data_IF_815025393359
#
_entry.id   IF_815025393359
#
_cell.length_a   1.000
_cell.length_b   1.000
_cell.length_c   1.000
_cell.angle_alpha   90.00
_cell.angle_beta   90.00
_cell.angle_gamma   90.00
#
_symmetry.space_group_name_H-M   'P 1'
#
loop_
_entity.id
_entity.type
_entity.pdbx_description
1 polymer ?
#
# COMPACT_ATOMS: atom_id res chain seq x y z
N UNK A 1 -21.18 -89.29 -74.63
CA UNK A 1 -21.00 -88.37 -73.57
C UNK A 1 -21.30 -87.45 -74.31
N UNK A 2 -21.38 -86.29 -73.44
CA UNK A 2 -21.22 -85.10 -73.92
C UNK A 2 -20.36 -84.11 -74.15
N UNK A 3 -19.92 -83.33 -75.01
CA UNK A 3 -18.38 -82.43 -74.89
C UNK A 3 -18.50 -81.99 -73.32
N UNK A 4 -17.55 -81.84 -73.01
CA UNK A 4 -16.81 -81.15 -71.46
C UNK A 4 -17.45 -79.21 -71.69
N UNK A 5 -17.89 -78.93 -70.90
CA UNK A 5 -18.52 -77.96 -70.44
C UNK A 5 -16.88 -77.00 -70.12
N UNK A 6 -17.25 -75.90 -70.73
CA UNK A 6 -16.30 -74.94 -70.41
C UNK A 6 -15.24 -74.99 -69.14
N UNK A 7 -14.61 -74.65 -68.34
CA UNK A 7 -13.37 -74.62 -67.48
C UNK A 7 -14.20 -73.76 -66.30
N UNK A 8 -14.36 -73.96 -65.04
CA UNK A 8 -14.71 -72.77 -63.67
C UNK A 8 -13.76 -72.07 -63.94
N UNK A 9 -13.65 -70.87 -63.24
CA UNK A 9 -12.75 -69.74 -63.33
C UNK A 9 -11.64 -70.53 -62.50
N UNK A 10 -10.69 -69.98 -61.99
CA UNK A 10 -9.78 -69.82 -61.02
C UNK A 10 -9.92 -70.31 -59.90
N UNK A 11 -9.75 -71.33 -58.79
CA UNK A 11 -9.90 -70.81 -57.26
C UNK A 11 -9.05 -69.75 -56.58
N UNK A 12 -8.18 -68.95 -56.97
CA UNK A 12 -7.43 -67.85 -56.64
C UNK A 12 -7.28 -66.42 -58.03
N UNK A 13 -7.55 -65.60 -57.03
CA UNK A 13 -7.53 -64.49 -58.31
C UNK A 13 -6.13 -63.94 -58.94
N UNK A 14 -5.20 -64.58 -58.35
CA UNK A 14 -3.64 -64.09 -58.70
C UNK A 14 -2.54 -65.41 -58.81
N UNK A 15 -1.93 -66.38 -58.97
CA UNK A 15 -0.88 -67.05 -58.22
C UNK A 15 -1.34 -68.17 -59.85
N UNK A 16 -1.22 -69.58 -58.59
CA UNK A 16 -1.30 -70.93 -58.89
C UNK A 16 -2.59 -71.69 -58.36
N UNK A 17 -3.41 -71.53 -58.85
CA UNK A 17 -5.25 -72.29 -58.56
C UNK A 17 -5.22 -73.53 -58.90
N UNK A 18 -6.48 -73.69 -59.55
CA UNK A 18 -7.07 -74.96 -59.26
C UNK A 18 -8.33 -74.50 -59.98
N UNK A 19 -9.05 -74.91 -60.98
CA UNK A 19 -9.90 -75.16 -62.02
C UNK A 19 -10.90 -76.57 -62.38
N UNK A 20 -12.08 -76.44 -62.44
CA UNK A 20 -12.49 -77.81 -62.66
C UNK A 20 -13.88 -77.55 -64.10
N UNK A 21 -14.10 -78.77 -64.71
CA UNK A 21 -14.86 -78.83 -65.66
C UNK A 21 -15.84 -79.92 -65.54
N UNK A 22 -16.94 -79.94 -65.80
CA UNK A 22 -18.35 -81.24 -66.17
C UNK A 22 -18.24 -81.82 -67.36
N UNK A 23 -19.00 -82.96 -67.71
CA UNK A 23 -19.70 -83.22 -68.78
C UNK A 23 -20.79 -84.64 -68.05
N UNK A 24 -21.74 -84.51 -68.73
CA UNK A 24 -22.98 -85.26 -68.80
C UNK A 24 -23.19 -86.90 -69.68
N UNK A 25 -23.37 -87.77 -69.24
CA UNK A 25 -23.84 -88.61 -70.23
C UNK A 25 -25.12 -88.35 -71.68
N UNK A 26 -24.58 -87.83 -72.86
CA UNK A 26 -25.81 -87.71 -73.75
C UNK A 26 -26.80 -89.31 -74.09
N UNK A 27 -25.81 -89.93 -74.40
CA UNK A 27 -26.76 -91.20 -74.47
C UNK A 27 -25.90 -92.63 -73.46
N UNK A 28 -26.77 -93.11 -72.53
CA UNK A 28 -26.79 -94.66 -72.26
C UNK A 28 -26.40 -95.48 -72.90
N UNK A 29 -25.69 -97.21 -72.63
CA UNK A 29 -25.59 -97.41 -73.59
C UNK A 29 -27.15 -98.44 -73.90
N UNK A 30 -27.08 -99.35 -74.51
CA UNK A 30 -28.55 -99.43 -74.84
C UNK A 30 -28.49 -101.11 -73.91
N UNK A 31 -27.45 -101.40 -73.46
CA UNK A 31 -27.92 -102.84 -72.58
C UNK A 31 -28.58 -102.13 -71.01
N UNK A 32 -28.69 -100.99 -70.64
CA UNK A 32 -29.06 -100.53 -69.32
C UNK A 32 -27.91 -100.28 -68.52
N UNK A 33 -26.52 -100.49 -68.97
CA UNK A 33 -25.34 -100.42 -67.85
C UNK A 33 -25.06 -98.71 -67.37
N UNK A 34 -24.69 -98.44 -66.66
CA UNK A 34 -24.24 -97.14 -66.45
C UNK A 34 -22.68 -97.05 -66.50
N UNK A 35 -22.70 -95.86 -67.17
CA UNK A 35 -21.15 -95.19 -68.35
C UNK A 35 -20.22 -95.12 -67.03
N UNK A 36 -19.01 -95.77 -67.40
CA UNK A 36 -18.14 -95.57 -66.67
C UNK A 36 -16.87 -94.31 -66.31
N UNK A 37 -17.31 -93.70 -67.57
CA UNK A 37 -16.25 -92.51 -68.03
C UNK A 37 -16.20 -91.16 -66.97
N UNK A 38 -15.24 -90.91 -66.69
CA UNK A 38 -15.69 -89.26 -65.79
C UNK A 38 -16.30 -88.54 -66.43
N UNK A 39 -17.31 -87.93 -65.45
CA UNK A 39 -17.73 -86.78 -65.61
C UNK A 39 -17.51 -85.63 -65.09
N UNK A 40 -16.65 -85.76 -64.25
CA UNK A 40 -15.79 -84.77 -63.32
C UNK A 40 -14.01 -84.61 -64.21
N UNK A 41 -13.39 -83.37 -64.51
CA UNK A 41 -11.77 -83.14 -64.54
C UNK A 41 -11.51 -81.84 -63.54
N UNK A 42 -10.10 -82.09 -63.63
CA UNK A 42 -9.43 -80.98 -62.29
C UNK A 42 -8.00 -80.43 -62.72
N UNK A 43 -7.71 -79.20 -63.16
CA UNK A 43 -6.52 -78.71 -63.57
C UNK A 43 -5.88 -77.41 -62.84
N UNK A 44 -4.62 -77.78 -62.59
CA UNK A 44 -4.32 -76.52 -62.47
C UNK A 44 -3.99 -75.45 -62.91
N UNK A 45 -4.61 -74.05 -62.49
CA UNK A 45 -4.30 -72.74 -63.30
C UNK A 45 -3.36 -72.09 -62.95
N UNK A 46 -2.94 -71.09 -63.54
CA UNK A 46 -2.18 -69.85 -63.38
C UNK A 46 -3.01 -68.44 -63.76
N UNK A 47 -3.27 -67.83 -62.66
CA UNK A 47 -3.37 -66.48 -63.20
C UNK A 47 -2.87 -65.13 -62.68
N UNK A 48 -2.20 -64.32 -63.63
CA UNK A 48 -1.35 -63.71 -64.13
C UNK A 48 0.35 -64.20 -63.18
N UNK A 49 0.97 -64.28 -64.30
CA UNK A 49 2.39 -64.87 -63.38
C UNK A 49 3.02 -64.05 -62.78
N UNK A 50 3.30 -62.67 -63.00
CA UNK A 50 4.13 -61.70 -62.04
C UNK A 50 3.63 -60.95 -61.38
N UNK A 51 3.21 -61.60 -60.29
CA UNK A 51 2.52 -61.11 -58.81
C UNK A 51 3.46 -60.77 -58.30
N UNK A 52 4.24 -59.52 -58.20
CA UNK A 52 4.64 -58.84 -57.17
C UNK A 52 4.75 -58.81 -55.98
N UNK A 53 5.62 -59.96 -54.95
CA UNK A 53 4.79 -60.24 -53.86
C UNK A 53 5.48 -59.24 -52.77
N UNK A 54 5.54 -58.44 -53.04
CA UNK A 54 5.70 -57.20 -51.94
C UNK A 54 5.35 -55.68 -52.18
N UNK A 55 4.18 -55.57 -52.48
CA UNK A 55 3.92 -54.26 -53.18
C UNK A 55 2.18 -54.40 -53.41
N UNK A 56 1.73 -53.70 -52.59
CA UNK A 56 0.10 -53.84 -52.41
C UNK A 56 0.01 -52.71 -53.27
N UNK A 57 -1.51 -52.74 -54.03
CA UNK A 57 -1.96 -52.00 -55.32
C UNK A 57 -2.92 -50.75 -54.20
N UNK A 58 -2.57 -49.63 -54.38
CA UNK A 58 -3.13 -48.33 -53.72
C UNK A 58 -4.30 -48.20 -54.61
N UNK A 59 -5.52 -47.07 -54.15
CA UNK A 59 -6.23 -46.71 -55.45
C UNK A 59 -5.85 -45.15 -55.48
N UNK A 60 -5.79 -44.37 -56.41
CA UNK A 60 -5.54 -42.89 -56.58
C UNK A 60 -5.96 -42.09 -55.21
N UNK A 61 -5.55 -41.04 -54.76
CA UNK A 61 -6.22 -40.08 -53.48
C UNK A 61 -7.54 -39.54 -53.64
N UNK A 62 -8.21 -39.67 -52.82
CA UNK A 62 -9.48 -38.72 -52.46
C UNK A 62 -8.96 -37.27 -52.64
N UNK A 63 -10.45 -36.49 -52.64
CA UNK A 63 -10.47 -35.02 -53.06
C UNK A 63 -9.89 -35.21 -51.07
N UNK A 64 -9.33 -33.60 -51.00
CA UNK A 64 -9.45 -33.00 -49.83
C UNK A 64 -10.74 -32.67 -49.22
N UNK A 65 -10.88 -32.98 -47.95
CA UNK A 65 -11.61 -32.69 -46.87
C UNK A 65 -11.09 -31.05 -46.57
N UNK A 66 -12.48 -30.94 -46.24
CA UNK A 66 -12.66 -29.42 -45.57
C UNK A 66 -11.59 -29.46 -44.80
N UNK A 67 -10.75 -27.66 -44.39
CA UNK A 67 -10.04 -27.21 -43.59
C UNK A 67 -10.86 -27.48 -42.09
N UNK A 68 -9.95 -27.88 -41.22
CA UNK A 68 -10.50 -28.42 -39.85
C UNK A 68 -10.86 -27.49 -39.13
N UNK A 69 -10.02 -26.22 -39.61
CA UNK A 69 -10.52 -24.65 -38.85
C UNK A 69 -11.17 -23.59 -39.84
N UNK A 70 -12.13 -23.11 -39.31
CA UNK A 70 -12.86 -21.82 -40.42
C UNK A 70 -11.97 -20.74 -40.55
N UNK A 71 -11.05 -20.09 -40.04
CA UNK A 71 -10.89 -19.34 -39.38
C UNK A 71 -9.00 -19.67 -39.07
N UNK A 72 -7.83 -18.89 -39.37
CA UNK A 72 -6.21 -19.34 -38.98
C UNK A 72 -5.99 -20.58 -39.31
N UNK A 73 -5.18 -20.78 -38.60
CA UNK A 73 -4.20 -21.91 -39.18
C UNK A 73 -4.97 -23.60 -38.43
N UNK A 74 -5.63 -24.62 -40.21
CA UNK A 74 -5.77 -25.51 -39.85
C UNK A 74 -5.32 -26.37 -40.32
N UNK A 75 -6.14 -28.04 -40.55
CA UNK A 75 -5.94 -28.98 -41.18
C UNK A 75 -6.89 -29.29 -41.93
N UNK A 76 -6.10 -30.03 -43.60
CA UNK A 76 -7.28 -30.66 -43.86
C UNK A 76 -6.31 -32.21 -44.58
N UNK A 77 -7.29 -33.11 -44.76
CA UNK A 77 -7.31 -34.72 -44.94
C UNK A 77 -7.36 -34.97 -45.93
N UNK A 78 -6.88 -36.10 -46.70
CA UNK A 78 -7.49 -37.08 -47.60
C UNK A 78 -6.91 -38.46 -47.65
N UNK A 79 -8.04 -38.93 -47.93
CA UNK A 79 -7.53 -40.85 -47.92
C UNK A 79 -7.89 -41.35 -49.58
N UNK A 80 -6.90 -42.32 -49.19
CA UNK A 80 -6.67 -43.61 -50.26
C UNK A 80 -6.95 -44.84 -49.53
N UNK A 81 -6.96 -46.21 -50.43
CA UNK A 81 -7.20 -47.26 -49.79
C UNK A 81 -6.56 -48.30 -50.57
N UNK A 82 -6.58 -49.37 -50.13
CA UNK A 82 -5.56 -50.36 -50.70
C UNK A 82 -6.44 -51.69 -51.04
N UNK A 83 -6.51 -51.63 -52.63
CA UNK A 83 -6.94 -51.80 -53.51
C UNK A 83 -6.79 -53.66 -53.77
N UNK A 84 -5.69 -54.11 -53.58
CA UNK A 84 -5.10 -55.05 -53.35
C UNK A 84 -4.07 -55.50 -52.50
N UNK A 85 -4.10 -56.46 -51.38
CA UNK A 85 -3.15 -56.53 -49.92
C UNK A 85 -2.32 -57.40 -50.98
N UNK A 86 -1.05 -57.35 -50.65
CA UNK A 86 0.46 -58.13 -50.77
C UNK A 86 0.08 -59.92 -51.02
N UNK A 87 0.49 -60.46 -51.99
CA UNK A 87 0.18 -61.91 -52.02
C UNK A 87 0.80 -62.90 -50.63
N UNK A 88 2.17 -62.21 -49.91
CA UNK A 88 2.53 -62.47 -48.97
C UNK A 88 1.59 -63.02 -47.46
N UNK A 89 0.90 -62.05 -47.58
CA UNK A 89 -0.12 -61.84 -46.32
C UNK A 89 0.12 -60.56 -45.53
N UNK A 90 1.13 -60.16 -45.80
CA UNK A 90 1.69 -59.06 -44.96
C UNK A 90 0.79 -57.53 -44.92
N UNK A 91 0.83 -56.95 -44.00
CA UNK A 91 -0.38 -55.41 -43.99
C UNK A 91 1.08 -54.40 -44.78
N UNK A 92 -0.09 -54.14 -45.87
CA UNK A 92 0.48 -52.69 -46.41
C UNK A 92 1.08 -51.54 -46.04
N UNK A 93 2.18 -51.51 -46.67
CA UNK A 93 2.50 -50.21 -46.07
C UNK A 93 2.64 -48.85 -46.56
N UNK A 94 1.68 -49.11 -47.39
CA UNK A 94 1.38 -47.79 -48.32
C UNK A 94 0.60 -46.68 -47.34
N UNK A 95 0.67 -45.56 -47.24
CA UNK A 95 0.48 -44.27 -46.28
C UNK A 95 -0.98 -44.26 -46.89
N UNK A 96 -1.97 -44.56 -46.28
CA UNK A 96 -3.44 -44.55 -46.35
C UNK A 96 -4.05 -42.90 -46.34
N UNK A 97 -3.26 -41.93 -45.29
CA UNK A 97 -4.20 -41.47 -45.16
C UNK A 97 -2.90 -39.69 -45.24
N UNK A 98 -3.01 -38.90 -46.16
CA UNK A 98 -2.41 -37.36 -45.63
C UNK A 98 -2.83 -36.48 -45.01
N UNK A 99 -2.33 -35.89 -44.75
CA UNK A 99 -2.57 -34.25 -43.97
C UNK A 99 -1.70 -33.32 -44.19
N UNK A 100 -2.39 -32.06 -44.66
CA UNK A 100 -1.72 -30.64 -45.32
C UNK A 100 -2.29 -29.85 -43.95
N UNK A 101 -1.39 -28.46 -43.83
CA UNK A 101 -1.66 -26.98 -43.10
C UNK A 101 -2.71 -26.53 -44.19
N UNK A 102 -3.87 -26.16 -44.09
CA UNK A 102 -4.32 -25.17 -44.45
C UNK A 102 -4.33 -23.61 -43.69
N UNK A 103 -4.56 -22.76 -44.25
CA UNK A 103 -4.50 -21.78 -43.92
C UNK A 103 -5.80 -20.58 -44.68
N UNK A 104 -7.07 -20.87 -43.15
CA UNK A 104 -8.22 -20.27 -43.58
C UNK A 104 -8.15 -18.70 -43.50
N UNK A 105 -8.96 -17.52 -43.52
CA UNK A 105 -8.90 -16.21 -43.32
C UNK A 105 -8.75 -16.22 -41.63
N UNK A 106 -7.44 -15.02 -41.33
CA UNK A 106 -7.51 -14.38 -39.95
C UNK A 106 -8.63 -14.54 -39.22
N UNK A 107 -8.78 -15.01 -38.29
CA UNK A 107 -9.64 -15.40 -36.96
C UNK A 107 -9.49 -13.79 -36.59
N UNK A 108 -10.57 -13.06 -37.03
CA UNK A 108 -11.01 -11.50 -36.33
C UNK A 108 -11.52 -11.63 -34.92
N UNK A 109 -10.37 -11.66 -33.88
CA UNK A 109 -11.46 -11.61 -32.90
C UNK A 109 -11.99 -10.76 -32.34
N UNK A 110 -13.06 -10.60 -32.42
CA UNK A 110 -14.46 -9.29 -31.75
C UNK A 110 -13.94 -8.94 -30.63
N UNK A 111 -13.27 -7.63 -30.87
CA UNK A 111 -12.76 -7.67 -29.41
C UNK A 111 -14.23 -7.17 -28.49
N UNK A 112 -13.48 -7.64 -26.89
CA UNK A 112 -14.24 -7.84 -26.03
C UNK A 112 -15.45 -6.21 -26.12
N UNK A 113 -16.52 -6.09 -26.10
CA UNK A 113 -17.37 -5.21 -26.03
C UNK A 113 -17.58 -4.86 -24.39
N UNK A 114 -16.56 -3.56 -23.74
CA UNK A 114 -17.06 -3.21 -22.19
C UNK A 114 -17.32 -2.23 -22.22
N UNK A 115 -18.72 -2.28 -21.09
CA UNK A 115 -19.00 -0.88 -21.09
C UNK A 115 -17.91 0.21 -20.36
N UNK A 116 -18.48 1.35 -20.13
CA UNK A 116 -17.78 3.07 -19.64
C UNK A 116 -17.50 2.26 -18.28
N UNK A 117 -16.42 2.94 -17.64
CA UNK A 117 -15.91 2.85 -16.42
C UNK A 117 -17.69 3.20 -15.56
N UNK A 118 -17.95 3.18 -14.72
CA UNK A 118 -18.58 3.59 -13.71
C UNK A 118 -18.16 5.02 -13.20
N UNK A 119 -18.74 6.00 -12.42
CA UNK A 119 -17.78 7.07 -11.55
C UNK A 119 -17.37 5.95 -10.49
N UNK A 120 -16.30 6.68 -9.79
CA UNK A 120 -15.49 6.43 -8.72
C UNK A 120 -16.49 6.53 -7.54
N UNK A 121 -15.75 5.00 -6.68
CA UNK A 121 -16.66 5.40 -5.39
C UNK A 121 -16.10 6.34 -4.61
N UNK A 122 -16.78 6.87 -3.36
CA UNK A 122 -16.25 7.88 -2.24
C UNK A 122 -15.20 7.00 -1.77
N UNK A 123 -14.48 7.64 -1.22
CA UNK A 123 -12.92 7.17 -0.62
C UNK A 123 -13.30 6.75 0.50
N UNK A 124 -12.50 5.64 0.73
CA UNK A 124 -12.23 4.57 2.02
C UNK A 124 -12.45 5.21 3.48
N UNK A 125 -11.85 6.21 3.65
CA UNK A 125 -11.91 6.59 4.46
C UNK A 125 -12.24 8.64 4.43
N UNK A 126 -12.38 8.96 5.61
CA UNK A 126 -13.40 10.46 5.94
C UNK A 126 -11.83 11.17 5.83
N UNK A 127 -11.01 10.63 6.04
CA UNK A 127 -9.42 11.83 6.22
C UNK A 127 -8.12 10.82 5.97
N UNK A 128 -7.40 11.86 5.58
CA UNK A 128 -6.13 10.72 5.10
C UNK A 128 -6.21 10.23 4.02
N UNK A 129 -5.05 8.83 4.19
CA UNK A 129 -5.16 7.79 2.57
C UNK A 129 -6.25 6.90 2.69
N UNK A 130 -6.70 6.71 1.65
CA UNK A 130 -7.72 5.72 1.04
C UNK A 130 -7.62 5.12 -0.22
N UNK A 131 -8.34 4.75 -0.24
CA UNK A 131 -8.99 3.84 -1.90
C UNK A 131 -9.93 4.18 -2.35
N UNK A 132 -10.08 4.66 -3.45
CA UNK A 132 -11.55 4.58 -4.43
C UNK A 132 -11.36 3.37 -5.06
N UNK A 133 -12.58 2.68 -5.78
CA UNK A 133 -13.20 1.50 -6.83
C UNK A 133 -14.22 2.11 -7.56
N UNK A 134 -13.95 1.86 -8.91
CA UNK A 134 -14.67 1.73 -10.29
C UNK A 134 -14.56 0.52 -10.57
N UNK A 135 -16.29 -0.13 -11.32
CA UNK A 135 -15.98 -1.14 -11.80
C UNK A 135 -16.59 -0.42 -13.37
N UNK A 136 -16.57 -2.02 -14.19
CA UNK A 136 -16.75 -1.96 -15.62
C UNK A 136 -17.36 -2.75 -15.51
N UNK A 137 -18.18 -3.53 -17.10
CA UNK A 137 -18.76 -4.93 -17.50
C UNK A 137 -18.74 -5.17 -18.26
N UNK A 138 -18.58 -6.57 -18.88
CA UNK A 138 -18.83 -6.88 -20.42
C UNK A 138 -20.33 -6.96 -21.14
N UNK A 139 -20.05 -6.11 -21.81
CA UNK A 139 -21.18 -5.98 -22.85
C UNK A 139 -21.58 -7.14 -23.36
N UNK A 140 -21.09 -7.45 -23.97
CA UNK A 140 -21.12 -9.06 -25.18
C UNK A 140 -20.34 -10.48 -24.11
N UNK A 141 -20.84 -11.43 -23.85
CA UNK A 141 -20.00 -12.73 -23.68
C UNK A 141 -19.73 -12.77 -25.57
N UNK A 142 -18.72 -13.07 -24.93
CA UNK A 142 -17.53 -13.25 -26.41
C UNK A 142 -18.24 -14.91 -26.30
N UNK A 143 -18.83 -15.18 -26.99
CA UNK A 143 -18.81 -16.75 -27.23
C UNK A 143 -17.56 -17.57 -28.12
N UNK A 144 -16.40 -17.09 -27.94
CA UNK A 144 -15.36 -17.56 -28.37
C UNK A 144 -13.74 -16.62 -28.08
N UNK A 145 -13.79 -16.08 -27.01
CA UNK A 145 -12.70 -15.83 -26.74
C UNK A 145 -12.85 -15.25 -24.73
N UNK A 146 -11.53 -15.87 -23.95
CA UNK A 146 -11.56 -15.38 -22.68
C UNK A 146 -11.01 -14.09 -22.54
N UNK A 147 -12.14 -13.13 -22.14
CA UNK A 147 -11.97 -11.44 -22.11
C UNK A 147 -11.24 -11.97 -20.82
N UNK A 148 -9.27 -11.42 -20.93
CA UNK A 148 -8.81 -11.12 -19.99
C UNK A 148 -8.64 -9.65 -19.51
N UNK A 149 -9.92 -8.73 -19.38
CA UNK A 149 -9.96 -7.55 -19.15
C UNK A 149 -9.89 -7.18 -17.57
N UNK A 150 -9.36 -6.38 -17.21
CA UNK A 150 -9.47 -5.94 -15.66
C UNK A 150 -11.34 -4.93 -15.85
N UNK A 151 -11.74 -6.26 -15.14
CA UNK A 151 -13.36 -5.13 -14.82
C UNK A 151 -13.49 -4.51 -13.32
N UNK A 152 -12.40 -4.51 -12.42
CA UNK A 152 -12.68 -3.89 -11.19
C UNK A 152 -11.07 -2.46 -11.22
N UNK A 153 -10.98 -1.46 -10.92
CA UNK A 153 -9.69 -0.77 -10.61
C UNK A 153 -10.06 -0.35 -9.32
N UNK A 154 -8.97 0.16 -8.82
CA UNK A 154 -8.75 0.47 -7.58
C UNK A 154 -7.65 1.56 -7.42
N UNK A 155 -8.00 2.97 -6.82
CA UNK A 155 -7.24 3.79 -6.66
C UNK A 155 -7.02 4.40 -5.42
N UNK A 156 -5.58 5.24 -4.98
CA UNK A 156 -5.72 5.59 -4.15
C UNK A 156 -6.14 7.20 -4.15
N UNK A 157 -6.90 7.56 -2.63
CA UNK A 157 -7.31 8.65 -2.74
C UNK A 157 -6.76 9.27 -1.78
N UNK A 158 -6.51 10.91 -1.63
CA UNK A 158 -6.16 11.80 -0.61
C UNK A 158 -7.06 12.60 0.04
N UNK A 159 -7.28 12.13 1.11
CA UNK A 159 -7.95 13.50 1.93
C UNK A 159 -7.49 14.06 2.47
N UNK A 160 -7.87 15.04 3.28
CA UNK A 160 -7.28 16.41 4.52
C UNK A 160 -6.82 15.04 5.17
N UNK A 161 -5.56 15.40 6.45
CA UNK A 161 -4.80 14.37 7.15
C UNK A 161 -6.59 15.05 8.35
N UNK A 162 -6.11 13.55 9.09
CA UNK A 162 -7.07 13.33 9.77
C UNK A 162 -6.51 14.59 11.08
N UNK A 163 -7.78 14.42 11.93
CA UNK A 163 -7.72 15.27 13.35
C UNK A 163 -6.83 14.46 14.43
N UNK A 164 -5.63 15.42 14.98
CA UNK A 164 -4.62 14.57 15.91
C UNK A 164 -4.85 15.41 17.26
N UNK A 165 -5.88 14.77 18.33
CA UNK A 165 -6.17 15.25 19.36
C UNK A 165 -4.80 15.45 20.18
N UNK A 166 -5.19 16.53 21.17
CA UNK A 166 -3.62 16.75 22.21
C UNK A 166 -4.07 15.40 23.05
N UNK A 167 -2.65 14.93 23.10
CA UNK A 167 -1.92 14.14 24.04
C UNK A 167 -1.35 15.25 25.14
N UNK A 168 -2.05 14.53 26.64
CA UNK A 168 -1.29 15.12 27.76
C UNK A 168 -0.30 14.03 28.32
N UNK A 169 0.76 14.29 29.21
CA UNK A 169 1.33 12.86 30.12
C UNK A 169 0.62 13.12 31.97
N UNK A 170 0.78 11.93 31.75
CA UNK A 170 0.47 11.97 33.37
C UNK A 170 0.78 13.33 34.52
N UNK A 171 -0.01 13.60 34.98
CA UNK A 171 0.18 14.53 36.21
C UNK A 171 1.31 13.70 37.16
N UNK A 172 2.05 15.28 37.35
CA UNK A 172 3.16 15.49 38.37
C UNK A 172 2.41 15.42 39.80
N UNK A 173 3.08 14.90 41.22
CA UNK A 173 2.48 14.62 41.99
C UNK A 173 2.44 16.26 42.45
N UNK A 174 1.52 16.06 43.69
CA UNK A 174 0.99 17.40 44.28
C UNK A 174 2.18 18.16 45.05
N UNK A 175 2.47 19.13 44.65
CA UNK A 175 3.32 20.55 45.40
C UNK A 175 3.57 20.33 46.64
N UNK A 176 3.96 20.74 47.70
CA UNK A 176 3.73 21.23 49.05
C UNK A 176 2.51 22.42 48.94
N UNK A 177 2.11 22.71 50.33
CA UNK A 177 1.41 23.58 50.46
C UNK A 177 1.98 25.21 50.48
N UNK A 178 1.23 26.16 49.91
CA UNK A 178 2.24 27.21 49.32
C UNK A 178 1.72 28.13 50.82
N UNK A 179 1.39 27.86 52.16
CA UNK A 179 1.42 28.61 53.56
C UNK A 179 2.04 27.89 54.22
N UNK A 180 3.10 28.30 55.01
CA UNK A 180 3.83 27.90 56.18
C UNK A 180 2.28 27.29 57.52
N UNK A 181 1.24 28.02 56.94
CA UNK A 181 -0.08 28.02 58.00
C UNK A 181 -1.07 28.79 57.29
N UNK A 182 -2.09 28.12 58.48
CA UNK A 182 -3.51 28.51 57.59
C UNK A 182 -4.22 27.78 56.27
N UNK A 183 -5.12 28.81 55.46
CA UNK A 183 -5.23 28.26 54.20
C UNK A 183 -4.79 28.86 53.37
N UNK A 184 -4.09 27.38 52.01
CA UNK A 184 -3.25 27.33 51.31
C UNK A 184 -4.02 26.76 50.03
N UNK A 185 -3.38 26.74 49.17
CA UNK A 185 -3.17 25.86 48.00
C UNK A 185 -2.24 25.14 47.83
N UNK A 186 -2.10 23.67 46.86
CA UNK A 186 -1.53 23.17 46.21
C UNK A 186 -1.88 23.06 44.52
N UNK A 187 -0.83 22.77 43.92
CA UNK A 187 -0.56 22.74 42.55
C UNK A 187 -0.09 22.08 41.90
N UNK A 188 -0.33 21.15 41.25
CA UNK A 188 0.42 20.27 40.02
C UNK A 188 0.73 20.02 38.75
N UNK A 189 1.30 19.78 38.01
CA UNK A 189 1.26 20.02 36.45
C UNK A 189 1.63 19.09 35.42
N UNK A 190 0.78 18.71 34.40
CA UNK A 190 1.59 17.82 33.20
C UNK A 190 1.76 18.78 32.40
N UNK A 191 2.36 17.96 31.46
CA UNK A 191 3.04 18.57 30.12
C UNK A 191 2.06 18.20 28.70
N UNK A 192 2.48 19.24 27.57
CA UNK A 192 1.48 18.46 26.50
C UNK A 192 2.77 17.85 25.68
N UNK A 193 2.21 16.54 25.38
CA UNK A 193 3.16 15.34 24.68
C UNK A 193 2.93 15.73 23.36
N UNK A 194 1.56 15.60 22.62
CA UNK A 194 1.52 15.93 20.99
C UNK A 194 0.39 16.93 21.21
N UNK A 195 0.72 18.24 20.52
CA UNK A 195 -0.08 19.22 20.10
C UNK A 195 -1.06 19.01 19.21
N UNK A 196 -2.39 19.65 19.64
CA UNK A 196 -3.55 19.02 18.41
C UNK A 196 -3.14 19.58 16.84
N UNK A 197 -3.44 18.80 16.09
CA UNK A 197 -2.79 18.91 14.75
C UNK A 197 -4.41 18.77 13.62
N UNK A 198 -4.42 19.17 12.66
CA UNK A 198 -5.59 18.90 11.68
C UNK A 198 -7.00 19.24 12.14
N UNK A 199 -7.10 20.58 13.02
CA UNK A 199 -8.41 20.56 13.85
C UNK A 199 -9.07 19.65 15.01
N UNK A 200 -7.89 18.93 15.49
CA UNK A 200 -7.94 18.22 16.20
C UNK A 200 -8.90 18.81 18.23
N UNK A 201 -8.41 18.09 18.87
CA UNK A 201 -9.23 18.85 19.99
C UNK A 201 -8.44 19.70 21.13
N UNK A 202 -8.29 20.73 21.33
CA UNK A 202 -7.18 21.62 21.95
C UNK A 202 -7.18 20.84 23.59
N UNK A 203 -6.00 21.26 24.08
CA UNK A 203 -5.73 20.58 24.77
C UNK A 203 -6.24 21.06 26.35
N UNK A 204 -6.23 20.08 27.06
CA UNK A 204 -7.06 20.91 28.70
C UNK A 204 -5.91 21.27 29.38
N UNK A 205 -6.55 21.86 30.62
CA UNK A 205 -5.36 22.57 31.25
C UNK A 205 -4.15 22.11 31.81
N UNK A 206 -3.06 22.33 31.55
CA UNK A 206 -2.00 21.75 32.00
C UNK A 206 -2.02 21.82 33.42
N UNK A 207 -2.18 23.07 34.15
CA UNK A 207 -2.31 23.22 35.60
C UNK A 207 -3.67 23.01 36.40
N UNK A 208 -3.16 22.15 38.08
CA UNK A 208 -4.58 22.16 38.26
C UNK A 208 -4.13 22.78 39.52
N UNK A 209 -5.41 23.79 40.78
CA UNK A 209 -4.78 23.52 41.75
C UNK A 209 -5.58 23.34 42.82
N UNK A 210 -5.37 22.42 44.01
CA UNK A 210 -6.52 22.46 44.96
C UNK A 210 -6.31 22.79 46.33
N UNK A 211 -7.21 23.51 47.00
CA UNK A 211 -7.29 23.68 48.02
C UNK A 211 -6.32 23.05 49.68
N UNK A 212 -5.94 23.41 50.58
CA UNK A 212 -5.15 22.97 51.33
C UNK A 212 -5.32 23.73 52.61
N UNK A 213 -5.25 22.89 53.65
CA UNK A 213 -4.72 23.48 55.30
C UNK A 213 -3.72 23.16 55.79
N UNK A 214 -2.68 24.60 56.40
CA UNK A 214 -1.94 23.85 57.14
C UNK A 214 -2.41 24.31 59.02
N UNK A 215 -1.34 23.81 59.79
CA UNK A 215 -1.40 24.13 60.86
C UNK A 215 -1.98 25.73 61.50
N UNK A 216 -2.91 26.27 62.03
CA UNK A 216 -3.01 27.44 62.36
C UNK A 216 -1.95 28.40 62.55
N UNK A 217 -1.64 29.84 61.88
CA UNK A 217 -0.71 30.33 62.18
C UNK A 217 -0.92 31.20 63.42
N UNK A 218 0.37 31.29 64.37
CA UNK A 218 0.27 32.02 65.34
C UNK A 218 -0.07 33.49 65.46
N UNK A 219 -0.66 34.29 66.19
CA UNK A 219 -1.63 35.10 65.97
C UNK A 219 -0.48 36.39 66.08
N UNK A 220 -0.81 37.36 64.71
CA UNK A 220 -0.29 38.59 64.83
C UNK A 220 0.10 39.59 65.64
N UNK A 221 -0.87 39.73 67.14
CA UNK A 221 -1.26 40.52 68.38
C UNK A 221 0.94 39.73 68.66
N UNK A 222 1.56 39.12 68.94
CA UNK A 222 2.68 38.74 69.74
C UNK A 222 3.72 39.59 68.73
N UNK A 223 3.42 39.71 67.60
CA UNK A 223 4.68 40.19 66.44
C UNK A 223 5.03 41.45 66.88
N UNK A 224 3.34 42.21 66.99
CA UNK A 224 2.79 43.88 66.95
C UNK A 224 3.42 44.39 68.77
N UNK A 225 3.20 43.15 69.67
CA UNK A 225 3.89 43.58 70.95
C UNK A 225 4.93 43.53 70.92
N UNK A 226 5.73 42.45 70.49
CA UNK A 226 7.41 43.25 70.02
C UNK A 226 7.47 43.78 69.97
N UNK A 227 7.43 44.76 68.56
CA UNK A 227 7.74 45.47 67.89
C UNK A 227 7.30 46.98 68.79
N UNK A 228 6.41 47.05 69.38
CA UNK A 228 5.93 48.42 70.37
C UNK A 228 7.23 48.03 71.55
N UNK A 229 7.16 47.14 71.98
CA UNK A 229 7.91 47.24 73.58
C UNK A 229 9.47 47.72 73.08
N UNK A 230 9.84 46.90 72.26
CA UNK A 230 11.20 47.14 71.29
C UNK A 230 11.47 48.74 70.35
N UNK A 231 10.23 49.65 70.21
CA UNK A 231 10.15 50.94 70.15
C UNK A 231 10.52 51.53 71.28
N UNK A 232 10.02 51.32 72.16
CA UNK A 232 9.91 51.96 73.75
C UNK A 232 11.52 51.87 74.42
N UNK A 233 12.19 50.98 74.14
CA UNK A 233 13.52 50.63 74.76
C UNK A 233 14.02 51.77 74.35
N UNK A 234 14.31 51.98 72.36
CA UNK A 234 15.06 52.85 72.08
C UNK A 234 14.58 54.34 72.34
N UNK A 235 13.36 54.77 72.82
CA UNK A 235 13.24 55.93 73.22
C UNK A 235 13.87 56.05 74.55
N UNK A 236 13.60 55.41 75.84
CA UNK A 236 14.20 55.41 76.92
C UNK A 236 15.39 55.47 76.35
N UNK A 237 16.87 54.80 75.53
CA UNK A 237 17.73 54.48 75.26
C UNK A 237 18.30 56.84 74.51
N UNK A 238 17.80 56.90 73.81
CA UNK A 238 17.41 58.12 73.58
C UNK A 238 17.16 59.74 74.51
N UNK A 239 16.42 59.60 75.49
CA UNK A 239 16.14 60.42 76.56
C UNK A 239 17.99 60.18 77.67
N UNK A 240 18.42 59.71 77.56
CA UNK A 240 19.40 59.33 78.44
C UNK A 240 20.63 60.11 77.86
N UNK A 241 20.88 60.08 76.28
CA UNK A 241 21.84 60.79 75.77
C UNK A 241 21.91 62.50 75.71
N UNK A 242 20.58 62.55 76.03
CA UNK A 242 20.32 64.44 75.61
C UNK A 242 20.75 65.03 77.04
N UNK A 243 21.31 64.86 77.73
CA UNK A 243 22.07 64.99 79.22
C UNK A 243 23.26 65.59 79.39
N UNK A 244 24.13 65.47 78.15
CA UNK A 244 25.79 65.30 78.46
C UNK A 244 26.48 65.75 76.94
N UNK A 245 26.32 66.90 76.71
CA UNK A 245 27.21 67.00 75.68
C UNK A 245 26.81 69.12 74.91
N UNK A 246 27.61 69.68 75.24
CA UNK A 246 27.86 71.08 74.63
C UNK A 246 28.66 71.05 73.20
N UNK A 247 27.97 71.87 72.47
CA UNK A 247 28.37 72.07 70.93
C UNK A 247 29.83 71.66 70.18
N UNK A 248 30.37 71.21 69.66
CA UNK A 248 31.28 71.65 68.45
C UNK A 248 31.08 71.19 67.03
N UNK A 249 31.78 72.36 66.24
CA UNK A 249 31.66 73.20 64.74
C UNK A 249 31.50 72.14 63.69
N UNK A 250 30.87 71.34 62.67
CA UNK A 250 31.34 70.67 61.40
C UNK A 250 30.37 71.53 60.28
N UNK A 251 31.26 71.72 59.36
CA UNK A 251 30.98 72.38 58.12
C UNK A 251 29.27 72.15 57.45
N UNK A 252 28.53 72.70 57.06
CA UNK A 252 27.00 72.86 56.69
C UNK A 252 26.68 72.90 55.43
N UNK A 253 26.60 71.26 55.08
CA UNK A 253 26.37 71.00 53.53
C UNK A 253 24.90 71.58 53.29
N UNK A 254 24.59 71.99 51.66
CA UNK A 254 22.90 71.80 51.56
C UNK A 254 22.82 70.47 51.83
N UNK A 255 21.30 70.38 51.97
CA UNK A 255 20.76 68.78 51.59
C UNK A 255 20.80 68.83 49.90
N UNK A 256 20.76 67.13 49.69
CA UNK A 256 21.00 66.92 48.24
C UNK A 256 19.68 67.21 47.45
N UNK A 257 19.99 67.81 46.59
CA UNK A 257 19.40 68.29 45.32
C UNK A 257 18.32 66.95 44.77
N UNK A 258 16.91 66.96 44.11
CA UNK A 258 16.37 65.89 43.63
C UNK A 258 17.33 65.07 42.49
N UNK A 259 16.95 63.78 42.02
CA UNK A 259 17.22 63.23 40.83
C UNK A 259 16.79 64.08 39.65
N UNK A 260 17.61 64.25 38.76
CA UNK A 260 17.42 64.72 37.75
C UNK A 260 16.09 63.85 36.65
N UNK A 261 15.94 63.84 35.86
CA UNK A 261 14.70 63.28 34.97
C UNK A 261 16.07 62.17 33.89
N UNK A 262 15.51 61.32 34.00
CA UNK A 262 16.33 60.40 33.47
C UNK A 262 16.41 60.48 31.81
N UNK A 263 17.85 60.46 31.28
CA UNK A 263 18.28 60.53 30.31
C UNK A 263 17.70 59.95 29.15
N UNK A 264 17.30 58.75 29.09
CA UNK A 264 16.66 57.66 28.15
C UNK A 264 15.34 57.28 28.78
N UNK A 265 14.43 57.33 27.55
CA UNK A 265 13.05 56.64 28.28
C UNK A 265 13.22 54.80 28.30
N UNK A 266 13.51 54.61 27.79
CA UNK A 266 14.08 53.17 27.86
C UNK A 266 15.13 52.61 27.40
N UNK A 267 15.67 51.44 27.32
CA UNK A 267 17.52 50.58 27.24
C UNK A 267 18.34 51.09 27.98
N UNK A 268 18.09 51.44 29.33
CA UNK A 268 19.40 52.59 30.09
C UNK A 268 19.38 53.69 29.91
N UNK A 269 19.37 54.75 31.21
CA UNK A 269 19.54 55.65 30.96
C UNK A 269 20.13 56.20 32.45
N UNK A 270 20.52 57.62 32.76
CA UNK A 270 21.09 58.21 33.66
C UNK A 270 20.63 59.24 34.66
N UNK A 271 20.18 59.25 36.00
CA UNK A 271 19.98 60.26 36.45
C UNK A 271 21.11 61.03 37.68
N UNK A 272 21.32 62.07 37.33
CA UNK A 272 22.03 62.76 38.39
C UNK A 272 21.45 63.71 39.39
N UNK A 273 22.35 63.97 40.65
CA UNK A 273 22.20 64.66 41.89
C UNK A 273 23.58 65.49 42.58
N UNK A 274 23.36 66.46 42.99
CA UNK A 274 24.02 67.47 43.23
C UNK A 274 24.10 67.49 44.72
N UNK A 275 25.16 67.91 46.12
CA UNK A 275 25.29 68.40 47.13
C UNK A 275 26.68 69.23 47.06
N UNK A 276 25.64 70.36 47.44
CA UNK A 276 26.76 71.68 47.68
C UNK A 276 26.87 72.44 48.98
N UNK A 277 28.65 73.18 49.11
CA UNK A 277 28.48 73.30 50.37
C UNK A 277 28.47 75.03 50.63
N UNK A 278 27.45 75.01 51.71
CA UNK A 278 26.45 75.87 51.78
C UNK A 278 27.37 77.93 52.09
N UNK A 279 28.62 77.48 52.74
CA UNK A 279 29.22 78.39 52.92
C UNK A 279 31.13 78.00 53.39
N UNK A 280 31.78 78.36 52.66
CA UNK A 280 33.27 78.45 53.21
C UNK A 280 34.13 79.39 54.37
N UNK A 281 34.21 78.63 55.02
CA UNK A 281 34.78 79.99 56.02
C UNK A 281 36.90 79.49 55.81
N UNK A 282 37.69 80.54 55.57
CA UNK A 282 38.74 80.20 55.60
C UNK A 282 40.04 79.56 57.02
N UNK A 283 40.04 78.56 56.94
CA UNK A 283 41.02 78.55 58.10
C UNK A 283 41.69 77.16 57.56
N UNK A 284 43.04 77.01 57.64
CA UNK A 284 44.08 76.12 57.27
C UNK A 284 44.24 74.94 57.32
N UNK A 285 43.01 74.68 57.87
CA UNK A 285 43.40 72.81 58.12
C UNK A 285 41.99 71.72 58.22
N UNK A 286 41.05 72.39 57.35
CA UNK A 286 40.34 70.91 56.70
C UNK A 286 39.87 71.33 54.84
N UNK A 287 40.98 70.17 54.35
CA UNK A 287 41.10 70.32 52.33
C UNK A 287 39.77 69.40 52.10
N UNK A 288 39.01 69.05 52.96
CA UNK A 288 37.82 68.26 52.52
C UNK A 288 35.98 68.77 52.99
N UNK A 289 36.14 69.86 52.66
CA UNK A 289 34.45 70.27 51.88
C UNK A 289 34.38 70.78 50.66
N UNK A 290 34.30 69.29 49.73
CA UNK A 290 34.02 69.80 48.26
C UNK A 290 32.59 69.20 47.93
N UNK A 291 32.25 69.81 47.00
CA UNK A 291 31.08 69.39 46.26
C UNK A 291 30.98 67.86 45.83
N UNK A 292 29.76 67.54 46.43
CA UNK A 292 29.66 65.72 46.05
C UNK A 292 28.13 65.89 44.77
N UNK A 293 28.69 64.83 44.42
CA UNK A 293 27.78 64.39 42.58
C UNK A 293 27.29 62.94 43.09
N UNK A 294 26.30 62.53 43.08
CA UNK A 294 25.44 61.26 43.00
C UNK A 294 25.36 60.81 41.38
N UNK A 295 25.75 59.61 40.65
CA UNK A 295 25.31 59.14 39.69
C UNK A 295 24.04 57.84 39.56
N UNK A 296 23.14 57.89 38.91
CA UNK A 296 22.89 55.99 38.75
C UNK A 296 22.10 55.85 37.38
N UNK A 297 21.96 54.30 37.35
CA UNK A 297 21.02 54.23 36.12
C UNK A 297 19.94 53.99 36.71
N UNK A 298 19.28 54.36 35.51
CA UNK A 298 17.56 54.19 35.35
C UNK A 298 17.01 53.80 33.96
N UNK A 299 15.92 53.42 34.18
CA UNK A 299 14.88 53.12 33.00
C UNK A 299 15.93 51.57 32.07
N UNK A 300 16.44 50.62 32.78
CA UNK A 300 17.53 49.62 32.40
C UNK A 300 16.55 48.20 31.40
N UNK A 301 15.41 48.67 31.55
CA UNK A 301 14.59 47.65 30.71
C UNK A 301 14.53 48.11 29.27
N UNK A 302 14.39 46.85 28.37
CA UNK A 302 15.10 47.25 26.91
C UNK A 302 13.95 47.35 26.47
N UNK A 303 14.34 48.27 25.38
CA UNK A 303 13.18 49.26 24.31
C UNK A 303 13.02 47.85 23.12
#
# INVERSE_FOLDING_TARGET
MSEWITWSPCSISCGLGMRSRERYVKQFPEDGSVCTLPTEETEKCTVNEECSSSSCLVTEWGEWDECSATCGMGMKKRHRMVKMSPADGSMCKAETSQAEKCMMPECHTIPCLLSPWSEWSDCSVTCGKGMRTRQRMLKSLAELGDCNEELEQVEKCMLPECPIDCELTEWSQWSECNKSCGKGHVIRTRMIQMEPQFGGAPCPETVQRKKCRVRKCRNPSIQKLRWREARESRRSEQLREESDGEHFPGCRMRPWTAWSECTKLCGGGIQERYMTVKKRFKSSQFTSCKDKKEIRACNVHPC
#
